data_IF_512346924208
#
_entry.id   IF_512346924208
#
_cell.length_a   1.000
_cell.length_b   1.000
_cell.length_c   1.000
_cell.angle_alpha   90.00
_cell.angle_beta   90.00
_cell.angle_gamma   90.00
#
_symmetry.space_group_name_H-M   'P 1'
#
loop_
_entity.id
_entity.type
_entity.pdbx_description
1 polymer ?
#
# COMPACT_ATOMS: atom_id res chain seq x y z
N UNK A 1 6.68 -22.72 -10.13
CA UNK A 1 5.71 -21.49 -8.83
C UNK A 1 6.83 -21.71 -7.89
N UNK A 2 6.67 -20.24 -7.04
CA UNK A 2 7.35 -19.98 -5.77
C UNK A 2 6.87 -20.61 -4.70
N UNK A 3 8.04 -21.14 -3.29
CA UNK A 3 6.86 -22.01 -2.26
C UNK A 3 6.11 -21.04 -1.81
N UNK A 4 6.61 -19.33 -1.74
CA UNK A 4 5.37 -18.77 -1.41
C UNK A 4 3.96 -18.35 -1.83
N UNK A 5 3.99 -18.31 -3.22
CA UNK A 5 3.28 -18.40 -4.11
C UNK A 5 1.53 -19.70 -3.81
N UNK A 6 2.66 -20.87 -3.92
CA UNK A 6 2.04 -22.17 -3.69
C UNK A 6 0.74 -22.10 -1.84
N UNK A 7 1.81 -21.49 -1.35
CA UNK A 7 1.25 -21.25 0.64
C UNK A 7 0.12 -20.22 0.45
N UNK A 8 0.18 -19.39 -0.77
CA UNK A 8 -0.78 -17.76 -0.39
C UNK A 8 -2.24 -18.56 -1.56
N UNK A 9 -2.05 -19.31 -2.46
CA UNK A 9 -2.96 -20.31 -3.55
C UNK A 9 -3.55 -20.91 -1.74
N UNK A 10 -2.92 -21.94 -0.90
CA UNK A 10 -4.08 -22.78 0.03
C UNK A 10 -4.68 -22.25 0.48
N UNK A 11 -3.85 -20.99 1.39
CA UNK A 11 -4.49 -20.33 2.29
C UNK A 11 -5.76 -19.57 1.97
N UNK A 12 -5.69 -18.52 0.47
CA UNK A 12 -6.85 -18.27 0.06
C UNK A 12 -8.25 -18.88 -0.71
N UNK A 13 -7.39 -19.77 -1.12
CA UNK A 13 -8.25 -20.58 -2.08
C UNK A 13 -8.82 -20.32 -3.78
N UNK A 14 -9.19 -19.03 -3.34
CA UNK A 14 -9.00 -17.85 -4.11
C UNK A 14 -8.20 -16.56 -4.21
N UNK A 15 -6.87 -16.88 -4.70
CA UNK A 15 -6.02 -15.64 -4.79
C UNK A 15 -6.46 -14.67 -5.48
N UNK A 16 -6.55 -13.75 -4.05
CA UNK A 16 -6.70 -12.06 -4.84
C UNK A 16 -5.24 -11.55 -5.84
N UNK A 17 -5.99 -11.15 -6.43
CA UNK A 17 -4.87 -9.99 -7.26
C UNK A 17 -3.66 -9.51 -7.19
N UNK A 18 -4.11 -8.45 -5.64
CA UNK A 18 -3.35 -7.82 -5.20
C UNK A 18 -2.34 -8.78 -4.28
N UNK A 19 -2.87 -9.85 -3.31
CA UNK A 19 -1.98 -10.70 -2.81
C UNK A 19 -1.30 -11.61 -3.77
N UNK A 20 -1.29 -11.64 -5.42
CA UNK A 20 -0.48 -12.48 -6.08
C UNK A 20 0.74 -11.06 -6.15
N UNK A 21 0.76 -9.86 -6.61
CA UNK A 21 1.46 -8.85 -7.06
C UNK A 21 2.50 -8.83 -5.67
N UNK A 22 1.71 -8.98 -3.94
CA UNK A 22 2.47 -8.77 -2.86
C UNK A 22 3.45 -9.95 -2.46
N UNK A 23 2.98 -11.43 -3.47
CA UNK A 23 4.52 -12.55 -3.48
C UNK A 23 5.08 -12.24 -4.46
N UNK A 24 4.75 -11.76 -5.67
CA UNK A 24 5.67 -11.20 -6.80
C UNK A 24 7.00 -10.11 -6.07
N UNK A 25 6.54 -9.49 -5.37
CA UNK A 25 7.24 -8.17 -4.90
C UNK A 25 8.09 -9.04 -3.65
N UNK A 26 7.40 -10.19 -3.28
CA UNK A 26 8.79 -11.07 -1.76
C UNK A 26 9.78 -11.44 -2.66
N UNK A 27 9.10 -12.20 -3.83
CA UNK A 27 10.22 -13.57 -4.58
C UNK A 27 11.08 -12.48 -5.48
N UNK A 28 10.66 -10.71 -6.06
CA UNK A 28 11.76 -10.86 -6.83
C UNK A 28 13.54 -10.53 -6.42
N UNK A 29 14.33 -10.30 -7.60
CA UNK A 29 15.55 -10.57 -7.04
C UNK A 29 15.84 -9.38 -6.25
N UNK A 30 16.87 -9.95 -5.38
CA UNK A 30 17.31 -9.13 -4.31
C UNK A 30 16.22 -8.07 -3.37
N UNK A 31 14.89 -9.05 -3.37
CA UNK A 31 13.85 -8.37 -2.34
C UNK A 31 14.45 -9.17 -1.20
N UNK A 32 12.65 -9.10 -0.52
CA UNK A 32 12.33 -10.22 0.94
C UNK A 32 11.27 -9.72 1.17
N UNK A 33 10.75 -10.44 2.33
CA UNK A 33 9.46 -9.94 2.87
C UNK A 33 9.38 -8.89 3.50
N UNK A 34 10.55 -8.58 4.15
CA UNK A 34 10.91 -7.97 5.28
C UNK A 34 11.46 -6.51 4.17
N UNK A 35 12.14 -6.54 3.27
CA UNK A 35 11.93 -5.18 2.92
C UNK A 35 10.66 -4.85 1.59
N UNK A 36 9.65 -5.49 1.23
CA UNK A 36 8.56 -5.59 0.94
C UNK A 36 7.66 -5.02 2.16
N UNK A 37 7.40 -5.19 3.20
CA UNK A 37 6.76 -5.01 4.71
C UNK A 37 7.49 -3.28 4.76
N UNK A 38 8.38 -3.26 4.84
CA UNK A 38 8.90 -1.70 5.12
C UNK A 38 9.14 -0.46 3.84
N UNK A 39 8.53 -1.49 3.20
CA UNK A 39 8.36 -0.87 1.84
C UNK A 39 6.58 -0.27 1.66
N UNK A 40 5.67 -0.98 2.57
CA UNK A 40 4.50 -1.13 2.46
C UNK A 40 4.05 0.14 3.58
N UNK A 41 5.10 0.35 4.68
CA UNK A 41 5.11 0.51 6.46
C UNK A 41 4.30 -0.18 6.88
N UNK A 42 4.47 -1.56 6.60
CA UNK A 42 3.63 -2.72 8.05
C UNK A 42 5.02 -3.62 8.53
N UNK A 43 5.14 -4.02 9.23
CA UNK A 43 5.52 -5.23 9.78
C UNK A 43 5.56 -6.51 9.14
N UNK A 44 6.57 -7.26 8.95
CA UNK A 44 6.84 -8.53 8.30
C UNK A 44 6.03 -9.47 8.92
N UNK A 45 5.29 -9.20 10.08
CA UNK A 45 4.38 -10.23 10.93
C UNK A 45 2.80 -10.00 10.23
N UNK A 46 2.75 -8.85 9.50
CA UNK A 46 1.59 -8.54 9.16
C UNK A 46 1.45 -8.85 7.96
N UNK A 47 2.81 -8.78 7.08
CA UNK A 47 2.56 -9.68 5.97
C UNK A 47 2.59 -10.98 5.66
N UNK A 48 3.57 -11.72 6.79
CA UNK A 48 2.82 -13.10 6.84
C UNK A 48 1.55 -13.37 6.80
N UNK A 49 1.16 -13.01 8.03
CA UNK A 49 -0.34 -13.19 8.58
C UNK A 49 -1.09 -13.23 7.06
N UNK A 50 -0.84 -11.94 6.19
CA UNK A 50 -1.91 -11.50 4.93
C UNK A 50 -1.37 -12.80 4.06
N UNK A 51 -0.26 -13.01 3.77
CA UNK A 51 0.28 -13.47 2.74
C UNK A 51 -0.92 -15.51 3.07
N UNK A 52 -0.84 -15.79 4.81
CA UNK A 52 -1.66 -16.72 5.18
C UNK A 52 -2.89 -16.69 5.30
N UNK A 53 -3.47 -15.44 4.95
CA UNK A 53 -5.15 -15.50 5.01
C UNK A 53 -5.77 -15.52 6.12
N UNK A 54 -4.46 -14.93 7.29
CA UNK A 54 -4.89 -15.17 9.00
C UNK A 54 -5.03 -13.44 9.60
N UNK A 55 -4.34 -12.89 8.65
CA UNK A 55 -4.42 -11.02 9.15
C UNK A 55 -6.40 -10.44 9.49
N UNK A 56 -6.41 -10.31 11.06
CA UNK A 56 -7.60 -10.13 11.58
C UNK A 56 -8.13 -8.02 11.30
N UNK A 57 -7.11 -7.82 10.88
CA UNK A 57 -6.89 -6.29 10.81
C UNK A 57 -7.62 -6.25 9.56
N UNK A 58 -7.58 -4.63 9.20
CA UNK A 58 -8.00 -3.58 7.92
C UNK A 58 -7.48 -4.39 6.63
N UNK A 59 -7.82 -5.15 5.87
CA UNK A 59 -6.89 -5.98 4.78
C UNK A 59 -7.47 -4.43 3.35
N UNK A 60 -8.32 -3.89 3.71
CA UNK A 60 -8.05 -2.26 2.76
C UNK A 60 -7.10 -1.49 2.69
N UNK A 61 -6.29 -1.53 3.73
CA UNK A 61 -5.47 -0.60 3.59
C UNK A 61 -4.32 -1.30 3.51
N UNK A 62 -3.54 -2.49 3.64
CA UNK A 62 -2.86 -3.21 2.53
C UNK A 62 -2.82 -3.22 1.18
N UNK A 63 -4.30 -3.65 0.65
CA UNK A 63 -4.65 -3.53 -0.53
C UNK A 63 -4.45 -2.42 -1.11
N UNK A 64 -4.46 -1.74 -0.95
CA UNK A 64 -4.60 0.23 -1.43
C UNK A 64 -2.80 0.27 -1.49
N UNK A 65 -2.48 0.22 -0.65
CA UNK A 65 -0.84 0.32 -0.34
C UNK A 65 0.18 -0.32 -1.46
N UNK A 66 -0.53 -2.05 -1.49
CA UNK A 66 0.11 -3.27 -2.53
C UNK A 66 -0.36 -2.61 -3.81
N UNK A 67 -1.29 -2.45 -4.09
CA UNK A 67 -1.98 -1.97 -5.47
C UNK A 67 -1.29 -0.46 -5.97
N UNK A 68 -1.19 0.95 -4.84
CA UNK A 68 -0.22 1.84 -5.39
C UNK A 68 0.89 1.58 -5.66
N UNK A 69 1.63 0.64 -4.97
CA UNK A 69 2.92 0.58 -5.34
C UNK A 69 3.25 -1.01 -6.15
N UNK A 70 3.16 -1.76 -5.79
CA UNK A 70 3.27 -2.79 -6.90
C UNK A 70 2.18 -3.30 -8.04
N UNK A 71 1.24 -1.92 -8.24
CA UNK A 71 0.91 -2.51 -9.85
C UNK A 71 0.08 -1.10 -9.70
N UNK A 72 1.33 -0.23 -9.66
CA UNK A 72 1.01 1.49 -10.37
C UNK A 72 0.35 1.99 -11.44
N UNK A 73 -0.47 3.05 -11.11
CA UNK A 73 -1.34 3.23 -12.41
C UNK A 73 -1.37 4.95 -11.74
N UNK A 74 -2.04 5.47 -13.00
CA UNK A 74 -2.38 6.63 -13.20
C UNK A 74 -3.64 7.09 -12.37
N UNK A 75 -3.08 8.13 -11.02
CA UNK A 75 -4.33 8.59 -10.88
C UNK A 75 -4.96 9.83 -10.54
N UNK A 76 -6.01 10.22 -11.49
CA UNK A 76 -6.28 11.32 -11.46
C UNK A 76 -6.93 12.06 -10.09
N UNK A 77 -5.41 13.30 -9.25
CA UNK A 77 -6.05 13.94 -8.53
C UNK A 77 -6.29 15.14 -8.73
N UNK A 78 -7.88 15.46 -7.87
CA UNK A 78 -8.52 16.89 -8.19
C UNK A 78 -7.51 17.82 -7.92
N UNK A 79 -6.27 17.80 -7.21
CA UNK A 79 -5.38 18.87 -6.93
C UNK A 79 -4.11 19.04 -7.66
N UNK A 80 -3.46 18.15 -8.41
CA UNK A 80 -2.76 17.88 -9.31
C UNK A 80 -2.47 17.27 -10.03
N UNK A 81 -3.76 17.09 -10.80
CA UNK A 81 -4.39 16.76 -11.97
C UNK A 81 -3.16 14.93 -11.94
N UNK A 82 -3.05 14.63 -13.44
CA UNK A 82 -2.44 13.18 -13.52
C UNK A 82 -1.59 12.54 -12.79
N UNK A 83 -1.18 12.08 -11.59
CA UNK A 83 -0.36 11.72 -10.71
C UNK A 83 0.24 9.91 -10.92
N UNK A 84 1.21 9.22 -10.39
CA UNK A 84 1.34 8.10 -10.33
C UNK A 84 0.39 7.83 -8.59
N UNK A 85 0.19 6.50 -8.71
CA UNK A 85 -0.44 6.34 -7.72
C UNK A 85 0.58 5.69 -6.92
N UNK A 86 1.86 6.00 -6.89
CA UNK A 86 2.45 5.85 -5.72
C UNK A 86 2.48 7.68 -5.31
N UNK A 87 2.60 8.48 -5.74
CA UNK A 87 2.64 9.95 -5.50
C UNK A 87 1.77 9.88 -4.86
N UNK A 88 0.07 9.54 -5.29
CA UNK A 88 -0.77 9.62 -4.40
C UNK A 88 -0.85 9.16 -3.06
N UNK A 89 0.04 8.25 -2.86
CA UNK A 89 -0.24 7.60 -1.82
C UNK A 89 0.94 8.14 -0.73
N UNK A 90 1.77 8.94 -1.28
CA UNK A 90 2.99 9.53 -0.47
C UNK A 90 1.85 11.20 -0.10
N UNK A 91 1.35 11.84 -0.80
CA UNK A 91 0.98 13.13 -0.95
C UNK A 91 -0.53 12.62 0.25
N UNK A 92 -1.26 11.25 0.54
CA UNK A 92 -2.14 10.86 1.38
C UNK A 92 -1.49 11.04 2.71
N UNK A 93 -0.43 10.00 2.92
CA UNK A 93 0.47 9.94 4.25
C UNK A 93 1.16 10.98 4.98
N UNK A 94 1.10 11.82 3.58
CA UNK A 94 1.27 13.40 4.57
C UNK A 94 0.30 14.33 4.76
N UNK A 95 -0.86 14.20 4.30
CA UNK A 95 -1.91 14.56 4.97
C UNK A 95 -2.58 14.02 6.16
N UNK A 96 -1.70 12.86 6.87
CA UNK A 96 -2.37 12.21 7.95
C UNK A 96 -1.90 13.23 9.55
N UNK A 97 -1.05 14.05 8.72
CA UNK A 97 -0.08 14.47 9.98
C UNK A 97 0.40 15.92 9.35
N UNK A 98 0.47 17.31 9.56
CA UNK A 98 0.90 18.30 9.11
C UNK A 98 2.54 18.27 9.42
N UNK A 99 3.44 17.73 9.41
CA UNK A 99 4.73 18.00 9.70
C UNK A 99 5.60 19.04 9.13
N UNK A 100 5.19 19.37 8.42
CA UNK A 100 5.97 20.83 7.37
C UNK A 100 5.09 22.25 6.88
N UNK A 101 5.79 22.85 7.52
CA UNK A 101 5.37 24.42 6.88
C UNK A 101 5.47 24.95 6.02
N UNK A 102 5.98 23.89 4.34
CA UNK A 102 6.15 24.33 2.95
C UNK A 102 4.93 24.56 2.48
N UNK A 103 4.96 25.19 1.60
CA UNK A 103 3.53 25.91 1.33
C UNK A 103 2.60 24.97 0.46
N UNK A 104 3.23 23.88 0.16
CA UNK A 104 2.87 22.27 -1.39
C UNK A 104 2.36 21.82 -0.54
N UNK A 105 2.87 21.45 1.13
CA UNK A 105 2.56 20.51 2.06
C UNK A 105 1.26 20.85 2.22
N UNK A 106 1.11 22.13 2.73
CA UNK A 106 0.12 22.83 3.48
C UNK A 106 -1.08 22.75 2.59
N UNK A 107 -1.23 22.80 1.24
CA UNK A 107 -1.76 22.84 0.45
C UNK A 107 -2.50 21.58 0.18
N UNK A 108 -1.46 20.85 0.13
CA UNK A 108 -1.66 19.16 -0.60
C UNK A 108 -2.47 18.19 0.89
N UNK A 109 -2.19 18.91 2.15
CA UNK A 109 -2.75 18.33 3.67
C UNK A 109 -4.05 18.64 3.57
N UNK A 110 -4.61 19.94 3.30
CA UNK A 110 -6.47 20.29 3.12
C UNK A 110 -6.68 19.88 1.70
N UNK A 111 -5.90 19.49 0.49
CA UNK A 111 -6.72 18.80 -0.19
C UNK A 111 -6.89 17.30 -0.49
N UNK A 112 -5.85 16.60 -0.18
CA UNK A 112 -6.30 15.39 0.58
C UNK A 112 -6.74 14.99 1.26
N UNK A 113 -7.07 15.80 2.53
CA UNK A 113 -8.08 15.64 3.50
C UNK A 113 -9.74 15.74 3.16
N UNK A 114 -9.71 16.44 1.91
CA UNK A 114 -11.21 16.67 1.48
C UNK A 114 -11.15 15.43 0.05
N UNK A 115 -10.49 14.98 -0.03
CA UNK A 115 -10.44 13.92 -1.24
C UNK A 115 -11.29 12.55 -1.25
N UNK A 116 -11.82 12.07 -1.82
CA UNK A 116 -12.76 10.71 -1.53
C UNK A 116 -11.72 10.02 -1.68
N UNK A 117 -10.44 9.56 -2.09
CA UNK A 117 -9.38 8.42 -2.11
C UNK A 117 -8.52 8.45 -0.48
N UNK A 118 -9.38 9.57 -0.16
CA UNK A 118 -8.43 9.66 1.20
C UNK A 118 -8.97 8.87 2.51
N UNK A 119 -7.90 8.24 3.41
CA UNK A 119 -8.44 6.85 4.31
C UNK A 119 -8.61 7.42 5.66
N UNK A 120 -7.71 8.45 5.69
CA UNK A 120 -7.40 9.29 7.26
C UNK A 120 -6.47 8.26 8.25
N UNK A 121 -6.58 6.85 7.89
CA UNK A 121 -5.84 5.31 8.69
C UNK A 121 -4.38 5.35 8.75
N UNK A 122 -4.05 6.73 10.00
CA UNK A 122 -2.82 6.24 10.29
C UNK A 122 -1.78 4.63 10.19
N UNK A 123 -0.93 4.86 9.72
CA UNK A 123 -0.08 3.46 9.63
C UNK A 123 0.67 3.02 10.74
N UNK A 124 -0.45 2.24 11.77
CA UNK A 124 0.06 1.84 12.80
C UNK A 124 0.98 0.24 12.73
#
# INVERSE_FOLDING_TARGET
MSPRMDMAQECWGVLPDWVEALVNACDADGSSQNKVARRLKFSATVISQVLRNEYKGSLGNIERRVRAIYAPGTVQCPALGPISSEDCLTWQDDAGELRSSAPMTVRMFRACRKCPRYNGEPDT
#
